data_IF_004433269941
#
_entry.id   IF_004433269941
#
_cell.length_a   1.000
_cell.length_b   1.000
_cell.length_c   1.000
_cell.angle_alpha   90.00
_cell.angle_beta   90.00
_cell.angle_gamma   90.00
#
_symmetry.space_group_name_H-M   'P 1'
#
loop_
_entity.id
_entity.type
_entity.pdbx_description
1 polymer ?
#
# COMPACT_ATOMS: atom_id res chain seq x y z
N UNK A 1 67.59 10.37 -52.20
CA UNK A 1 66.47 11.44 -53.08
C UNK A 1 65.20 10.69 -51.07
N UNK A 2 64.98 11.61 -50.62
CA UNK A 2 63.80 11.23 -49.33
C UNK A 2 62.29 11.16 -49.83
N UNK A 3 61.39 10.19 -49.40
CA UNK A 3 60.31 10.00 -49.48
C UNK A 3 59.28 9.18 -48.82
N UNK A 4 59.52 9.27 -47.30
CA UNK A 4 58.09 9.64 -46.64
C UNK A 4 57.39 8.56 -46.54
N UNK A 5 56.78 8.23 -45.12
CA UNK A 5 55.89 7.71 -44.67
C UNK A 5 54.49 7.36 -45.27
N UNK A 6 54.26 6.12 -44.40
CA UNK A 6 53.26 6.34 -43.21
C UNK A 6 52.94 5.04 -42.66
N UNK A 7 52.81 4.79 -41.59
CA UNK A 7 52.11 3.92 -39.98
C UNK A 7 51.02 3.63 -40.91
N UNK A 8 50.46 2.10 -41.13
CA UNK A 8 48.97 2.09 -40.64
C UNK A 8 48.99 1.22 -39.39
N UNK A 9 48.74 1.56 -38.28
CA UNK A 9 47.95 1.25 -36.95
C UNK A 9 47.03 0.59 -37.17
N UNK A 10 46.61 -0.43 -36.94
CA UNK A 10 45.30 -1.24 -37.05
C UNK A 10 44.65 -1.45 -35.64
N UNK A 11 43.69 -0.43 -35.79
CA UNK A 11 42.48 -0.38 -34.40
C UNK A 11 41.98 -1.28 -34.54
N UNK A 12 41.59 -2.04 -33.74
CA UNK A 12 40.71 -3.27 -33.63
C UNK A 12 39.15 -2.44 -32.88
N UNK A 13 38.19 -2.31 -33.36
CA UNK A 13 36.93 -1.69 -32.83
C UNK A 13 36.22 -2.95 -31.94
N UNK A 14 36.23 -3.00 -31.11
CA UNK A 14 35.48 -3.78 -29.94
C UNK A 14 34.11 -2.97 -30.16
N UNK A 15 33.32 -3.94 -31.33
CA UNK A 15 31.81 -3.06 -30.65
C UNK A 15 31.27 -3.71 -29.16
N UNK A 16 31.07 -2.79 -28.72
CA UNK A 16 30.21 -2.76 -27.33
C UNK A 16 29.05 -3.12 -27.91
N UNK A 17 28.68 -3.92 -28.02
CA UNK A 17 26.73 -4.04 -27.93
C UNK A 17 26.56 -3.90 -26.50
N UNK A 18 25.54 -2.16 -26.68
CA UNK A 18 24.80 -1.87 -25.35
C UNK A 18 23.23 -2.46 -25.57
N UNK A 19 23.13 -3.46 -24.94
CA UNK A 19 21.98 -4.22 -24.90
C UNK A 19 20.89 -3.12 -24.40
N UNK A 20 19.51 -2.78 -24.82
CA UNK A 20 18.74 -1.77 -24.32
C UNK A 20 17.96 -2.82 -23.42
N UNK A 21 18.62 -2.78 -22.13
CA UNK A 21 17.56 -3.58 -21.09
C UNK A 21 16.95 -3.04 -20.81
N UNK A 22 15.49 -3.11 -21.73
CA UNK A 22 14.00 -2.95 -21.23
C UNK A 22 13.84 -3.07 -19.77
N UNK A 23 13.53 -1.95 -18.51
CA UNK A 23 13.50 -2.08 -17.59
C UNK A 23 12.08 -2.81 -17.39
N UNK A 24 11.40 -4.39 -17.37
CA UNK A 24 10.36 -4.75 -16.78
C UNK A 24 9.96 -3.39 -16.09
N UNK A 25 8.43 -2.54 -16.30
CA UNK A 25 7.63 -1.84 -15.02
C UNK A 25 7.99 -3.17 -13.96
N UNK A 26 8.30 -3.72 -12.96
CA UNK A 26 7.28 -5.14 -12.28
C UNK A 26 6.25 -4.10 -11.79
N UNK A 27 5.09 -4.83 -12.05
CA UNK A 27 3.92 -4.47 -11.58
C UNK A 27 3.54 -4.77 -10.27
N UNK A 28 3.47 -3.96 -9.41
CA UNK A 28 2.84 -4.57 -8.11
C UNK A 28 1.91 -5.20 -8.23
N UNK A 29 1.51 -6.83 -7.09
CA UNK A 29 0.29 -7.25 -6.99
C UNK A 29 -0.14 -6.01 -5.59
N UNK A 30 -1.24 -5.73 -6.36
CA UNK A 30 -1.54 -4.67 -5.38
C UNK A 30 -3.45 -5.20 -4.91
N UNK A 31 -3.59 -5.42 -3.63
CA UNK A 31 -5.21 -5.66 -3.08
C UNK A 31 -5.80 -4.57 -2.58
N UNK A 32 -7.16 -4.24 -2.84
CA UNK A 32 -7.83 -3.05 -2.06
C UNK A 32 -8.58 -3.70 -1.33
N UNK A 33 -8.76 -3.15 0.08
CA UNK A 33 -9.56 -3.50 0.55
C UNK A 33 -10.55 -2.27 1.26
N UNK A 34 -11.72 -2.86 1.59
CA UNK A 34 -12.73 -1.48 1.81
C UNK A 34 -13.40 -2.29 3.30
N UNK A 35 -13.34 -1.91 4.54
CA UNK A 35 -13.47 -2.18 5.58
C UNK A 35 -15.28 -1.60 5.94
N UNK A 36 -16.06 -1.84 5.34
CA UNK A 36 -17.43 -1.93 5.44
C UNK A 36 -17.59 -2.88 4.03
N UNK A 37 -19.09 -3.21 4.27
CA UNK A 37 -20.01 -3.55 3.16
C UNK A 37 -21.36 -3.47 3.55
N UNK A 38 -22.29 -3.93 2.67
CA UNK A 38 -23.56 -3.76 2.62
C UNK A 38 -24.56 -4.57 3.72
N UNK A 39 -23.53 -5.57 4.30
CA UNK A 39 -23.77 -6.71 5.10
C UNK A 39 -23.43 -6.23 6.66
N UNK A 40 -22.72 -5.20 6.51
CA UNK A 40 -21.87 -4.55 7.68
C UNK A 40 -22.99 -3.36 8.22
N UNK A 41 -22.81 -3.28 9.62
CA UNK A 41 -23.61 -2.39 10.17
C UNK A 41 -23.36 -0.89 9.41
N UNK A 42 -24.33 -0.24 8.82
CA UNK A 42 -24.13 0.94 8.21
C UNK A 42 -23.31 1.13 7.57
N UNK A 43 -22.86 -0.06 6.66
CA UNK A 43 -21.69 0.23 5.43
C UNK A 43 -22.22 0.32 3.84
N UNK A 44 -21.30 -0.16 3.24
CA UNK A 44 -21.75 0.33 1.64
C UNK A 44 -20.50 -0.30 1.07
N UNK A 45 -21.09 -1.63 0.45
CA UNK A 45 -19.73 -2.35 -0.95
C UNK A 45 -19.43 -1.37 -1.51
N UNK A 46 -17.92 -1.10 -2.06
CA UNK A 46 -17.24 -0.41 -3.44
C UNK A 46 -17.81 -1.73 -4.01
N UNK A 47 -18.22 -1.00 -5.59
CA UNK A 47 -18.32 -1.53 -6.76
C UNK A 47 -17.32 -2.16 -7.22
N UNK A 48 -17.20 -3.60 -7.75
CA UNK A 48 -15.67 -4.34 -8.12
C UNK A 48 -16.40 -4.98 -9.55
N UNK A 49 -15.86 -4.02 -10.67
CA UNK A 49 -14.72 -3.12 -10.63
C UNK A 49 -15.26 -1.83 -10.13
N UNK A 50 -14.93 -1.26 -9.45
CA UNK A 50 -15.37 0.35 -9.07
C UNK A 50 -15.30 1.63 -10.21
N UNK A 51 -15.23 2.43 -10.18
CA UNK A 51 -15.15 3.52 -11.48
C UNK A 51 -14.26 3.40 -11.92
N UNK A 52 -12.72 3.47 -11.46
CA UNK A 52 -11.76 3.51 -11.99
C UNK A 52 -11.09 1.84 -12.50
N UNK A 53 -11.98 1.19 -12.47
CA UNK A 53 -12.15 0.07 -12.93
C UNK A 53 -11.23 -1.28 -12.08
N UNK A 54 -11.22 -0.89 -10.79
CA UNK A 54 -10.53 -1.52 -9.90
C UNK A 54 -11.32 -2.30 -9.50
N UNK A 55 -10.63 -4.05 -8.57
CA UNK A 55 -11.12 -4.52 -7.87
C UNK A 55 -11.40 -4.45 -6.16
N UNK A 56 -12.06 -4.74 -5.61
CA UNK A 56 -11.73 -4.62 -4.21
C UNK A 56 -12.56 -5.61 -3.15
N UNK A 57 -11.68 -5.97 -2.25
CA UNK A 57 -12.43 -7.06 -1.55
C UNK A 57 -13.18 -6.37 -0.09
N UNK A 58 -14.46 -6.38 -0.30
CA UNK A 58 -15.41 -5.33 0.94
C UNK A 58 -15.36 -6.23 1.97
N UNK A 59 -14.66 -5.92 3.30
CA UNK A 59 -14.30 -7.13 4.25
C UNK A 59 -15.58 -6.46 5.27
N UNK A 60 -16.05 -7.75 5.92
CA UNK A 60 -17.08 -7.92 7.02
C UNK A 60 -16.65 -8.18 7.99
N UNK A 61 -16.98 -7.97 9.42
CA UNK A 61 -16.38 -8.16 11.03
C UNK A 61 -16.51 -9.77 10.62
N UNK A 62 -15.62 -10.33 12.00
CA UNK A 62 -15.58 -11.65 12.23
C UNK A 62 -15.90 -12.69 11.57
N UNK A 63 -15.69 -12.26 9.59
CA UNK A 63 -15.33 -13.31 8.26
C UNK A 63 -13.92 -13.62 8.74
N UNK A 64 -13.79 -14.84 8.04
CA UNK A 64 -12.28 -14.80 7.06
C UNK A 64 -12.56 -15.48 5.67
N UNK A 65 -11.99 -14.23 4.67
CA UNK A 65 -11.75 -14.11 3.64
C UNK A 65 -10.42 -14.85 2.51
N UNK A 66 -11.09 -15.95 2.19
CA UNK A 66 -9.98 -16.45 1.01
C UNK A 66 -10.27 -16.40 -0.22
N UNK A 67 -8.68 -16.44 -0.78
CA UNK A 67 -8.04 -16.06 -2.17
C UNK A 67 -8.80 -14.72 -2.94
N UNK A 68 -8.09 -14.01 -1.64
CA UNK A 68 -8.75 -12.55 -2.25
C UNK A 68 -8.23 -12.32 -3.78
N UNK A 69 -9.42 -11.00 -4.35
CA UNK A 69 -8.96 -10.45 -6.04
C UNK A 69 -8.01 -9.22 -5.72
N UNK A 70 -7.19 -9.55 -7.09
CA UNK A 70 -6.31 -8.41 -6.67
C UNK A 70 -6.86 -7.03 -7.75
N UNK A 71 -6.40 -6.24 -7.43
CA UNK A 71 -6.67 -4.94 -8.58
C UNK A 71 -7.04 -5.37 -9.71
N UNK A 72 -6.83 -6.30 -10.63
CA UNK A 72 -7.54 -6.11 -11.83
C UNK A 72 -8.55 -7.55 -11.52
N UNK A 73 -8.68 -8.22 -10.47
CA UNK A 73 -10.10 -8.82 -10.49
C UNK A 73 -9.17 -10.16 -11.16
N UNK A 74 -8.51 -10.94 -10.78
CA UNK A 74 -7.61 -11.69 -10.45
C UNK A 74 -7.64 -12.40 -9.11
N UNK A 75 -8.10 -13.54 -9.22
CA UNK A 75 -8.24 -14.46 -7.97
C UNK A 75 -6.55 -15.11 -7.70
N UNK A 76 -6.20 -14.19 -6.44
CA UNK A 76 -4.80 -14.88 -5.56
C UNK A 76 -5.42 -15.96 -4.98
N UNK A 77 -3.56 -16.41 -3.81
CA UNK A 77 -3.85 -17.14 -2.76
C UNK A 77 -3.85 -16.49 -1.65
N UNK A 78 -4.21 -15.13 -1.61
CA UNK A 78 -3.67 -14.41 0.17
C UNK A 78 -5.24 -14.29 0.52
N UNK A 79 -5.17 -14.60 1.63
CA UNK A 79 -6.27 -14.36 2.92
C UNK A 79 -6.11 -13.34 3.67
N UNK A 80 -7.53 -12.82 4.36
CA UNK A 80 -7.78 -12.14 5.18
C UNK A 80 -8.69 -12.72 6.67
N UNK A 81 -7.86 -12.19 7.85
CA UNK A 81 -8.98 -12.56 9.04
C UNK A 81 -8.60 -11.60 9.99
N UNK A 82 -9.77 -11.47 10.42
CA UNK A 82 -9.63 -10.71 11.93
C UNK A 82 -9.08 -11.44 13.24
N UNK A 83 -7.94 -11.42 14.06
CA UNK A 83 -7.66 -11.88 15.27
C UNK A 83 -8.76 -10.69 16.08
N UNK A 84 -8.71 -9.68 16.59
CA UNK A 84 -9.81 -9.21 16.88
C UNK A 84 -10.99 -8.38 16.23
N UNK A 85 -11.95 -8.52 16.14
CA UNK A 85 -13.09 -7.79 15.30
C UNK A 85 -13.24 -6.35 15.91
N UNK A 86 -13.39 -5.15 15.19
CA UNK A 86 -14.24 -4.13 15.78
C UNK A 86 -15.74 -4.01 15.21
N UNK A 87 -15.87 -2.96 14.68
CA UNK A 87 -17.09 -2.63 14.11
C UNK A 87 -17.41 -1.91 13.31
N UNK A 88 -17.78 -1.55 12.07
CA UNK A 88 -18.34 -0.80 10.89
C UNK A 88 -19.19 0.31 11.78
N UNK A 89 -18.91 1.45 11.07
CA UNK A 89 -20.20 2.50 11.25
C UNK A 89 -19.66 3.62 9.85
N UNK A 90 -20.95 4.20 9.19
CA UNK A 90 -20.74 5.91 8.51
C UNK A 90 -20.72 6.51 9.43
N UNK A 91 -21.43 6.55 10.43
CA UNK A 91 -21.97 7.91 11.26
C UNK A 91 -21.29 9.05 11.74
N UNK A 92 -20.78 9.73 11.76
CA UNK A 92 -19.92 10.71 12.03
C UNK A 92 -18.33 10.60 11.14
N UNK A 93 -18.96 9.47 10.24
CA UNK A 93 -17.35 9.47 9.20
C UNK A 93 -17.35 10.80 8.17
N UNK A 94 -16.70 10.79 7.13
CA UNK A 94 -16.16 11.03 6.06
C UNK A 94 -18.13 11.06 5.42
N UNK A 95 -18.69 10.69 5.70
CA UNK A 95 -19.99 10.50 4.94
C UNK A 95 -21.22 11.33 4.60
N UNK A 96 -20.62 12.87 4.65
CA UNK A 96 -21.21 13.88 4.42
C UNK A 96 -22.52 14.49 5.06
N UNK A 97 -23.16 15.07 4.82
CA UNK A 97 -24.19 15.65 5.38
C UNK A 97 -25.68 14.81 5.45
N UNK A 98 -26.19 13.86 4.09
CA UNK A 98 -26.72 13.31 4.05
C UNK A 98 -26.50 11.60 3.86
N UNK A 99 -25.71 11.44 4.87
CA UNK A 99 -25.37 9.83 5.24
C UNK A 99 -25.20 8.87 3.86
N UNK A 100 -24.52 9.22 2.88
CA UNK A 100 -24.96 8.31 1.78
C UNK A 100 -23.20 8.49 1.27
N UNK A 101 -23.15 7.20 0.23
CA UNK A 101 -21.55 7.05 -0.10
C UNK A 101 -20.96 8.35 -1.22
N UNK A 102 -22.18 8.64 -1.47
CA UNK A 102 -21.81 9.29 -3.22
C UNK A 102 -21.84 11.18 -2.21
N UNK A 103 -22.14 11.28 -1.16
CA UNK A 103 -22.10 12.39 -0.04
C UNK A 103 -21.08 12.57 0.52
N UNK A 104 -19.95 11.66 0.06
CA UNK A 104 -18.67 11.75 1.16
C UNK A 104 -17.62 13.24 0.79
N UNK A 105 -16.81 13.50 1.36
CA UNK A 105 -15.89 14.46 1.33
C UNK A 105 -14.37 14.16 1.23
N UNK A 106 -14.11 13.94 -0.03
CA UNK A 106 -12.29 13.74 0.26
C UNK A 106 -11.34 14.40 -1.01
N UNK A 107 -10.39 14.37 -1.42
CA UNK A 107 -9.77 14.19 -2.56
C UNK A 107 -9.17 12.92 -3.17
N UNK A 108 -9.86 12.55 -4.07
CA UNK A 108 -10.05 11.36 -4.88
C UNK A 108 -7.94 11.83 -5.49
N UNK A 109 -7.97 12.68 -6.27
CA UNK A 109 -6.76 12.45 -6.20
C UNK A 109 -5.70 12.60 -5.51
N UNK A 110 -5.67 12.93 -4.37
CA UNK A 110 -4.31 12.68 -3.16
C UNK A 110 -4.46 11.08 -2.31
N UNK A 111 -5.88 10.87 -2.18
CA UNK A 111 -5.99 9.53 -1.97
C UNK A 111 -5.80 8.48 -2.91
N UNK A 112 -5.48 8.56 -4.22
CA UNK A 112 -4.92 7.60 -5.40
C UNK A 112 -6.10 6.35 -5.79
N UNK A 113 -5.81 5.40 -5.64
CA UNK A 113 -6.50 4.16 -5.36
C UNK A 113 -7.54 4.16 -4.53
N UNK A 114 -7.55 4.14 -3.42
CA UNK A 114 -8.05 4.58 -1.78
C UNK A 114 -9.37 5.62 -2.24
N UNK A 115 -9.10 6.16 -3.02
CA UNK A 115 -10.18 7.96 -3.18
C UNK A 115 -11.48 6.65 -4.03
N UNK A 116 -12.43 6.06 -3.50
CA UNK A 116 -14.03 5.63 -3.68
C UNK A 116 -14.86 6.04 -2.84
N UNK A 117 -16.02 6.56 -2.83
CA UNK A 117 -17.17 6.96 -2.11
C UNK A 117 -17.24 5.89 -1.33
N UNK A 118 -17.64 4.38 -1.26
CA UNK A 118 -17.91 3.79 -0.31
C UNK A 118 -16.79 3.35 0.54
N UNK A 119 -15.58 3.53 -0.09
CA UNK A 119 -13.98 2.55 0.73
C UNK A 119 -14.05 3.57 1.80
N UNK A 120 -14.11 4.64 1.61
CA UNK A 120 -13.83 6.41 2.49
C UNK A 120 -15.15 6.20 3.54
N UNK A 121 -16.57 6.21 3.10
CA UNK A 121 -17.33 6.32 3.35
C UNK A 121 -17.58 5.51 4.84
N UNK A 122 -17.00 4.29 5.00
CA UNK A 122 -16.96 3.51 5.88
C UNK A 122 -15.92 3.62 6.85
N UNK A 123 -15.64 3.80 8.52
CA UNK A 123 -15.01 3.99 9.27
C UNK A 123 -14.72 2.08 9.68
N UNK A 124 -14.18 1.73 10.55
CA UNK A 124 -13.51 0.35 11.30
C UNK A 124 -12.71 1.19 12.34
N UNK A 125 -13.52 0.71 13.45
CA UNK A 125 -12.73 0.88 14.93
C UNK A 125 -11.58 -0.25 15.54
N UNK A 126 -10.56 0.33 16.04
CA UNK A 126 -9.50 -0.59 16.52
C UNK A 126 -9.75 -2.06 16.33
N UNK A 127 -8.63 -2.54 15.64
CA UNK A 127 -8.86 -4.19 15.48
C UNK A 127 -7.29 -4.40 15.17
N UNK A 128 -7.74 -5.71 15.41
CA UNK A 128 -5.94 -6.61 14.53
C UNK A 128 -6.55 -7.67 13.96
N UNK A 129 -5.46 -7.51 12.50
CA UNK A 129 -6.24 -8.69 11.57
C UNK A 129 -4.94 -9.18 11.17
N UNK A 130 -4.23 -10.41 10.09
CA UNK A 130 -3.80 -11.19 9.49
C UNK A 130 -4.11 -11.17 7.83
N UNK A 131 -2.96 -10.81 7.14
CA UNK A 131 -2.82 -10.98 5.76
C UNK A 131 -1.76 -12.26 5.51
N UNK A 132 -2.17 -13.54 5.14
CA UNK A 132 -2.09 -14.81 4.71
C UNK A 132 -1.60 -14.99 3.64
N UNK A 133 -0.61 -16.33 3.71
CA UNK A 133 -0.34 -16.55 1.98
C UNK A 133 -0.03 -15.79 1.52
N UNK A 134 0.96 -14.94 1.90
CA UNK A 134 1.65 -13.91 1.01
C UNK A 134 3.02 -14.71 0.14
N UNK A 135 3.18 -13.93 -0.62
CA UNK A 135 4.83 -14.91 -1.22
C UNK A 135 5.74 -14.14 -0.23
N UNK A 136 6.20 -15.36 0.61
CA UNK A 136 7.77 -14.60 1.33
C UNK A 136 8.86 -13.97 0.46
N UNK A 137 8.89 -14.58 -0.79
CA UNK A 137 10.26 -13.75 -1.50
C UNK A 137 9.94 -11.86 -1.74
N UNK A 138 9.15 -11.54 -0.64
CA UNK A 138 8.32 -10.21 -1.57
C UNK A 138 8.34 -9.48 -0.01
N UNK A 139 8.41 -8.12 0.03
CA UNK A 139 8.20 -7.50 0.78
C UNK A 139 6.97 -6.54 -0.16
N UNK A 140 6.16 -5.94 0.92
CA UNK A 140 4.66 -5.26 1.08
C UNK A 140 5.01 -3.64 1.77
N UNK A 141 4.09 -2.82 1.18
CA UNK A 141 3.65 -1.72 1.47
C UNK A 141 2.10 -1.62 1.88
N UNK A 142 2.02 -1.11 2.98
CA UNK A 142 0.76 -1.19 3.22
C UNK A 142 0.18 0.57 3.65
N UNK A 143 -0.36 0.85 2.45
CA UNK A 143 -1.42 2.33 2.45
C UNK A 143 -2.48 2.29 3.07
N UNK A 144 -2.50 3.13 4.45
CA UNK A 144 -3.69 3.32 5.05
C UNK A 144 -4.58 4.88 5.09
N UNK A 145 -5.75 4.48 4.74
CA UNK A 145 -6.45 5.13 5.21
C UNK A 145 -7.53 5.39 5.99
N UNK A 146 -7.45 6.38 7.02
CA UNK A 146 -8.29 6.42 8.40
C UNK A 146 -8.93 7.98 8.04
N UNK A 147 -10.46 8.14 8.66
CA UNK A 147 -11.03 9.00 8.52
C UNK A 147 -12.35 9.50 10.02
N UNK A 148 -12.40 10.44 10.59
CA UNK A 148 -13.31 10.45 11.49
C UNK A 148 -13.30 11.67 12.03
N UNK A 149 -14.67 12.22 12.24
CA UNK A 149 -15.43 13.51 12.34
C UNK A 149 -15.95 13.06 14.14
N UNK A 150 -15.63 13.39 14.92
CA UNK A 150 -15.68 13.57 16.77
C UNK A 150 -15.31 12.58 17.30
N UNK A 151 -13.73 12.34 16.87
CA UNK A 151 -13.21 11.04 17.24
C UNK A 151 -12.55 11.27 18.75
N UNK A 152 -14.09 10.43 19.47
CA UNK A 152 -14.11 10.92 21.27
C UNK A 152 -12.82 10.92 22.00
N UNK A 153 -11.80 9.89 21.60
CA UNK A 153 -11.02 9.67 22.43
C UNK A 153 -9.68 9.84 22.01
N UNK A 154 -9.56 9.75 20.42
CA UNK A 154 -7.90 10.13 19.97
C UNK A 154 -7.84 10.75 18.29
N UNK A 155 -7.59 11.63 18.24
CA UNK A 155 -7.38 12.11 16.94
C UNK A 155 -6.23 11.40 15.89
N UNK A 156 -5.51 10.98 16.60
CA UNK A 156 -4.29 10.33 15.61
C UNK A 156 -4.57 8.29 16.08
N UNK A 157 -4.22 7.66 14.48
CA UNK A 157 -4.53 6.43 14.69
C UNK A 157 -3.01 6.20 14.48
N UNK A 158 -2.82 4.82 14.91
CA UNK A 158 -1.54 4.33 15.07
C UNK A 158 -1.52 2.87 14.07
N UNK A 159 -1.11 2.88 13.08
CA UNK A 159 -1.51 1.18 12.59
C UNK A 159 0.23 0.73 13.14
N UNK A 160 0.28 -0.42 13.48
CA UNK A 160 1.25 -1.46 13.72
C UNK A 160 1.72 -2.20 13.34
N UNK A 161 2.55 -3.12 12.99
CA UNK A 161 3.00 -4.26 12.21
C UNK A 161 3.49 -4.90 13.53
N UNK A 162 3.31 -6.33 13.48
CA UNK A 162 3.49 -6.95 14.47
C UNK A 162 4.42 -8.40 13.97
N UNK A 163 5.52 -8.98 14.98
CA UNK A 163 5.81 -9.92 14.67
C UNK A 163 5.18 -11.56 14.71
N UNK A 164 4.13 -11.65 15.40
CA UNK A 164 2.83 -12.65 15.60
C UNK A 164 1.59 -12.18 16.07
N UNK A 165 0.68 -13.06 16.04
CA UNK A 165 -0.30 -13.11 16.40
C UNK A 165 -0.53 -12.88 17.60
N UNK A 166 0.30 -12.50 18.69
CA UNK A 166 0.42 -12.30 19.99
C UNK A 166 -0.37 -10.47 19.95
N UNK A 167 0.35 -9.89 18.82
CA UNK A 167 0.38 -8.20 18.71
C UNK A 167 0.80 -8.01 19.82
N UNK A 168 2.07 -8.48 20.31
CA UNK A 168 2.60 -7.88 21.74
C UNK A 168 3.87 -7.14 21.20
N UNK A 169 4.58 -7.66 20.29
CA UNK A 169 6.06 -6.95 19.63
C UNK A 169 5.94 -6.30 18.22
N UNK A 170 6.09 -5.23 18.59
CA UNK A 170 5.72 -4.29 16.86
C UNK A 170 7.31 -4.74 16.30
N UNK A 171 7.48 -4.84 15.05
CA UNK A 171 8.07 -4.32 13.79
C UNK A 171 8.48 -2.87 13.78
N UNK A 172 7.39 -2.33 13.21
CA UNK A 172 7.37 -1.03 12.61
C UNK A 172 5.44 -0.13 13.14
N UNK A 173 5.75 0.92 12.90
CA UNK A 173 4.34 1.84 13.32
C UNK A 173 4.14 2.95 12.72
N UNK A 174 3.11 3.54 12.09
CA UNK A 174 3.05 4.37 11.17
C UNK A 174 1.75 5.09 11.70
N UNK A 175 1.61 6.56 11.80
CA UNK A 175 0.62 7.53 12.92
C UNK A 175 -0.36 8.19 11.29
N UNK A 176 -1.56 8.11 11.43
CA UNK A 176 -2.10 9.21 10.57
C UNK A 176 -3.27 9.86 11.88
N UNK A 177 -2.94 11.11 11.17
CA UNK A 177 -4.36 12.14 11.92
C UNK A 177 -5.64 11.92 10.87
N UNK A 178 -6.42 11.24 12.09
CA UNK A 178 -7.65 11.50 11.34
C UNK A 178 -9.03 12.12 11.37
N UNK A 179 -9.14 13.48 11.75
CA UNK A 179 -9.58 14.23 12.13
C UNK A 179 -9.09 15.32 13.56
N UNK A 180 -9.65 16.45 13.62
CA UNK A 180 -9.49 17.41 14.75
C UNK A 180 -10.07 17.37 16.46
N UNK A 181 -11.07 16.38 16.68
CA UNK A 181 -11.71 15.86 17.40
C UNK A 181 -12.98 16.90 17.88
N UNK A 182 -13.12 17.96 16.46
CA UNK A 182 -14.53 18.29 16.17
C UNK A 182 -15.29 17.73 14.83
N UNK A 183 -15.61 18.75 13.94
CA UNK A 183 -16.24 18.29 12.88
C UNK A 183 -15.61 18.05 11.78
N UNK A 184 -13.79 18.67 11.54
CA UNK A 184 -13.24 18.23 11.00
C UNK A 184 -12.58 17.09 11.28
N UNK A 185 -12.50 16.31 9.68
CA UNK A 185 -11.93 14.73 9.37
C UNK A 185 -10.87 14.87 7.94
N UNK A 186 -10.01 13.71 8.29
CA UNK A 186 -9.26 13.75 6.85
C UNK A 186 -9.82 13.28 5.91
N UNK A 187 -9.33 14.44 4.59
CA UNK A 187 -10.01 13.99 3.34
C UNK A 187 -9.04 13.79 2.26
N UNK A 188 -7.61 14.04 2.61
CA UNK A 188 -6.41 13.72 1.42
C UNK A 188 -5.28 13.25 1.93
N UNK A 189 -5.10 12.63 3.65
CA UNK A 189 -3.77 11.89 3.73
C UNK A 189 -4.08 10.54 3.88
N UNK A 190 -2.94 10.25 3.72
CA UNK A 190 -2.91 8.46 3.54
C UNK A 190 -1.70 8.35 4.76
N UNK A 191 -1.52 6.97 5.11
CA UNK A 191 -0.42 6.77 6.34
C UNK A 191 0.07 5.30 5.65
N UNK A 192 1.88 5.51 5.50
CA UNK A 192 2.55 3.88 4.57
C UNK A 192 2.91 3.11 5.29
N UNK A 193 3.27 1.87 6.07
CA UNK A 193 4.42 1.26 5.92
C UNK A 193 4.92 0.63 5.12
N UNK A 194 6.57 0.59 5.17
CA UNK A 194 7.00 0.24 3.59
C UNK A 194 7.50 -1.19 4.13
N UNK A 195 8.07 -1.89 3.28
CA UNK A 195 8.90 -2.94 3.30
C UNK A 195 8.80 -4.00 4.42
N UNK A 196 7.56 -4.52 4.61
CA UNK A 196 7.38 -5.50 5.45
C UNK A 196 7.45 -6.83 5.00
N UNK A 197 8.12 -7.90 5.47
CA UNK A 197 8.08 -8.74 5.28
C UNK A 197 6.86 -9.99 5.84
N UNK A 198 6.69 -11.04 5.11
CA UNK A 198 5.57 -11.97 5.95
C UNK A 198 6.20 -13.10 6.96
N UNK A 199 5.62 -12.89 7.87
CA UNK A 199 5.75 -14.04 9.21
C UNK A 199 5.60 -15.04 9.17
N UNK A 200 6.41 -16.10 9.82
CA UNK A 200 6.09 -18.18 10.39
C UNK A 200 5.72 -18.60 8.92
N UNK A 201 4.96 -19.66 9.11
CA UNK A 201 5.04 -20.48 7.92
C UNK A 201 3.66 -20.72 7.30
N UNK A 202 3.02 -19.63 7.47
CA UNK A 202 1.91 -19.42 6.46
C UNK A 202 2.01 -17.87 6.43
N UNK A 203 3.19 -17.42 6.05
CA UNK A 203 3.68 -15.90 5.46
C UNK A 203 2.82 -14.82 5.96
N UNK A 204 2.56 -14.45 6.86
CA UNK A 204 1.76 -13.67 7.43
C UNK A 204 2.10 -12.21 7.79
N UNK A 205 1.43 -11.20 7.35
CA UNK A 205 1.36 -9.78 7.62
C UNK A 205 0.83 -9.10 9.30
N UNK A 206 1.25 -9.63 10.43
CA UNK A 206 0.35 -9.29 11.79
C UNK A 206 0.15 -7.77 11.74
N UNK A 207 -1.36 -7.27 11.39
CA UNK A 207 -2.00 -5.58 11.84
C UNK A 207 -2.60 -5.47 12.65
N UNK A 208 -2.25 -4.59 13.65
CA UNK A 208 -3.37 -4.12 14.27
C UNK A 208 -2.76 -2.44 14.44
N UNK A 209 -4.09 -1.48 15.14
CA UNK A 209 -4.22 -0.52 15.43
C UNK A 209 -5.00 0.17 16.27
N UNK A 210 -4.68 0.94 17.15
CA UNK A 210 -5.72 1.88 17.93
C UNK A 210 -5.33 3.19 17.87
N UNK A 211 -5.79 4.11 18.48
CA UNK A 211 -5.19 5.57 19.21
C UNK A 211 -4.09 5.64 19.57
N UNK A 212 -3.22 6.41 18.40
CA UNK A 212 -1.67 6.78 19.43
C UNK A 212 -1.65 7.15 21.07
N UNK A 213 -2.33 7.56 21.36
CA UNK A 213 -2.86 7.83 23.37
C UNK A 213 -3.20 6.92 23.85
N UNK A 214 -3.91 5.64 23.26
CA UNK A 214 -4.81 4.52 23.69
C UNK A 214 -5.83 4.47 23.53
N UNK A 215 -6.53 5.48 22.70
CA UNK A 215 -7.95 5.59 22.36
C UNK A 215 -8.46 4.71 21.20
N UNK A 216 -9.44 4.75 20.67
CA UNK A 216 -10.31 4.46 19.69
C UNK A 216 -9.11 4.52 18.15
N UNK A 217 -8.85 3.99 17.63
CA UNK A 217 -8.21 4.34 16.14
C UNK A 217 -9.26 3.94 15.08
N UNK A 218 -9.32 4.01 13.91
CA UNK A 218 -10.30 3.84 12.62
C UNK A 218 -9.00 3.90 11.53
N UNK A 219 -9.94 2.93 10.67
CA UNK A 219 -9.33 2.34 9.48
C UNK A 219 -10.31 2.75 8.57
N UNK A 220 -10.93 3.13 7.35
CA UNK A 220 -11.47 3.40 6.60
C UNK A 220 -11.26 2.01 5.22
N UNK A 221 -10.14 2.02 4.17
CA UNK A 221 -9.64 1.72 3.45
C UNK A 221 -7.93 1.35 3.91
N UNK A 222 -7.49 0.04 2.87
CA UNK A 222 -6.30 -0.42 3.15
C UNK A 222 -6.15 -1.20 1.90
N UNK A 223 -4.50 -0.34 1.13
CA UNK A 223 -3.65 -1.01 0.01
C UNK A 223 -2.53 -1.73 0.58
N UNK A 224 -2.87 -2.90 -0.07
CA UNK A 224 -1.13 -3.85 0.19
C UNK A 224 -0.63 -3.96 -1.13
N UNK A 225 0.51 -3.48 -0.94
CA UNK A 225 0.83 -3.31 -2.65
C UNK A 225 2.60 -4.45 -2.54
N UNK A 226 3.10 -5.11 -3.49
CA UNK A 226 4.20 -5.51 -3.63
C UNK A 226 5.33 -4.16 -3.48
N UNK A 227 6.44 -4.30 -2.62
CA UNK A 227 7.33 -3.52 -3.23
C UNK A 227 8.20 -3.73 -4.31
N UNK A 228 7.65 -2.93 -5.24
CA UNK A 228 8.70 -3.05 -6.96
C UNK A 228 10.12 -2.64 -6.06
N UNK A 229 11.58 -3.54 -6.27
CA UNK A 229 12.59 -2.71 -5.66
C UNK A 229 12.97 -1.74 -7.65
N UNK A 230 13.28 -0.60 -6.56
CA UNK A 230 14.00 0.57 -7.80
C UNK A 230 14.49 -0.70 -8.72
N UNK A 231 15.10 -0.12 -10.06
CA UNK A 231 15.71 -0.83 -10.69
C UNK A 231 16.83 -0.35 -10.59
N UNK A 232 17.66 -1.01 -10.44
CA UNK A 232 19.02 -0.96 -9.88
C UNK A 232 20.04 -0.15 -11.36
N UNK A 233 19.18 -0.13 -12.04
CA UNK A 233 20.22 0.25 -13.04
C UNK A 233 20.87 2.04 -13.21
N UNK A 234 19.93 2.38 -12.01
CA UNK A 234 20.72 3.56 -12.13
C UNK A 234 22.39 3.85 -11.02
N UNK A 235 22.22 2.31 -10.39
CA UNK A 235 23.68 2.42 -9.94
C UNK A 235 24.76 1.61 -10.80
N UNK A 236 23.83 0.85 -11.73
CA UNK A 236 24.78 0.04 -12.86
C UNK A 236 24.99 1.73 -13.98
N UNK A 237 24.45 2.56 -13.96
CA UNK A 237 24.49 3.81 -15.15
C UNK A 237 25.92 4.38 -14.25
N UNK A 238 25.84 5.00 -13.49
CA UNK A 238 26.69 5.72 -12.52
C UNK A 238 28.24 4.81 -12.94
N UNK A 239 28.32 3.35 -12.03
CA UNK A 239 29.13 2.56 -12.19
C UNK A 239 29.90 2.56 -13.39
N UNK A 240 29.38 2.54 -14.46
CA UNK A 240 29.67 2.24 -15.69
C UNK A 240 30.52 3.73 -16.45
N UNK A 241 29.66 4.97 -16.19
CA UNK A 241 30.12 6.02 -16.78
C UNK A 241 31.29 6.36 -15.41
N UNK A 242 31.97 6.24 -14.42
CA UNK A 242 32.80 5.95 -13.60
C UNK A 242 33.95 5.35 -14.11
N UNK A 243 33.63 4.09 -14.73
CA UNK A 243 34.39 3.38 -15.55
C UNK A 243 35.22 3.34 -16.76
N UNK A 244 34.43 4.30 -17.29
CA UNK A 244 34.38 4.89 -18.77
C UNK A 244 35.20 6.19 -18.32
N UNK A 245 35.47 7.05 -17.74
CA UNK A 245 35.82 8.09 -16.85
C UNK A 245 37.56 8.16 -16.62
N UNK A 246 37.55 6.87 -16.14
CA UNK A 246 39.05 6.22 -15.35
C UNK A 246 39.67 5.69 -16.23
N UNK A 247 39.35 5.27 -17.35
CA UNK A 247 39.71 4.69 -18.98
C UNK A 247 40.24 5.45 -19.42
N UNK A 248 39.82 6.64 -19.72
CA UNK A 248 39.74 8.21 -20.64
C UNK A 248 41.13 9.04 -19.89
N UNK A 249 41.47 8.55 -18.67
CA UNK A 249 42.35 9.22 -18.07
C UNK A 249 44.14 8.84 -17.97
N UNK A 250 44.55 7.71 -18.49
CA UNK A 250 45.26 6.45 -18.38
C UNK A 250 46.16 6.80 -20.16
#
# INVERSE_FOLDING_TARGET
MRSQFTKRLGFLASLLSAGLIIGSTANADILLFDFGNDDSNRGASVPSPDGNGNYWNSIRAGLFFTDLDDIAGNTTTVDFGFTTAGGTDYFNGPSGAVEDPSATVYDALALGNLGVDEAVYDWYNSSTFQIQQLDPNQTYDLTFFGSRKYPLDDTVTRYTAYTDATFTTPIAFVDLTIGDGLADHNQDQVAVLTGLTPQGPNHVLYIGYAGASGGTGYLNALQVATTVPEPATLTLLLAGSLALLKRRRN
#
